data_IF_558843488952
#
_entry.id   IF_558843488952
#
_cell.length_a   1.000
_cell.length_b   1.000
_cell.length_c   1.000
_cell.angle_alpha   90.00
_cell.angle_beta   90.00
_cell.angle_gamma   90.00
#
_symmetry.space_group_name_H-M   'P 1'
#
loop_
_entity.id
_entity.type
_entity.pdbx_description
1 polymer ?
#
# COMPACT_ATOMS: atom_id res chain seq x y z
N UNK A 1 -50.38 -7.56 10.77
CA UNK A 1 -48.95 -7.48 10.65
C UNK A 1 -48.04 -7.68 11.79
N UNK A 2 -47.29 -8.76 11.71
CA UNK A 2 -46.01 -9.13 12.85
C UNK A 2 -45.17 -7.80 12.65
N UNK A 3 -45.09 -6.86 13.93
CA UNK A 3 -44.65 -5.67 14.21
C UNK A 3 -42.76 -6.15 14.20
N UNK A 4 -42.01 -5.80 13.29
CA UNK A 4 -40.80 -5.85 12.95
C UNK A 4 -39.89 -5.16 14.24
N UNK A 5 -39.85 -6.21 15.01
CA UNK A 5 -38.15 -5.86 15.70
C UNK A 5 -37.27 -4.97 15.56
N UNK A 6 -37.53 -3.72 15.88
CA UNK A 6 -36.66 -2.58 15.83
C UNK A 6 -35.06 -2.56 16.24
N UNK A 7 -34.84 -3.23 17.51
CA UNK A 7 -33.33 -4.10 17.27
C UNK A 7 -32.98 -4.70 16.33
N UNK A 8 -33.47 -5.36 15.72
CA UNK A 8 -33.39 -6.29 14.36
C UNK A 8 -33.27 -6.11 13.46
N UNK A 9 -33.55 -4.72 13.18
CA UNK A 9 -34.01 -4.02 11.75
C UNK A 9 -32.68 -3.33 12.23
N UNK A 10 -32.59 -2.24 13.33
CA UNK A 10 -31.37 -1.34 13.53
C UNK A 10 -30.52 -1.97 13.37
N UNK A 11 -30.23 -3.89 13.50
CA UNK A 11 -28.73 -4.00 13.94
C UNK A 11 -28.46 -4.44 12.14
N UNK A 12 -29.38 -4.60 11.47
CA UNK A 12 -29.01 -5.01 10.09
C UNK A 12 -28.81 -3.28 9.28
N UNK A 13 -29.52 -2.50 9.41
CA UNK A 13 -28.98 -1.01 8.65
C UNK A 13 -28.20 -0.76 9.20
N UNK A 14 -28.08 -0.44 10.38
CA UNK A 14 -26.52 0.18 10.71
C UNK A 14 -25.39 -0.42 10.91
N UNK A 15 -25.07 -1.81 10.81
CA UNK A 15 -24.15 -2.63 10.13
C UNK A 15 -23.76 -2.25 8.65
N UNK A 16 -24.71 -2.23 7.78
CA UNK A 16 -24.49 -1.93 6.43
C UNK A 16 -23.98 -0.34 6.22
N UNK A 17 -24.86 0.83 6.90
CA UNK A 17 -24.47 1.94 6.66
C UNK A 17 -23.13 2.08 7.32
N UNK A 18 -22.57 1.17 8.43
CA UNK A 18 -20.72 1.66 8.81
C UNK A 18 -20.11 0.94 8.19
N UNK A 19 -20.89 0.26 7.07
CA UNK A 19 -19.64 -0.48 6.44
C UNK A 19 -19.90 0.44 4.71
N UNK A 20 -20.41 0.44 4.53
CA UNK A 20 -20.60 1.32 3.60
C UNK A 20 -20.10 2.77 3.86
N UNK A 21 -20.16 3.11 5.25
CA UNK A 21 -19.31 4.70 5.83
C UNK A 21 -17.39 4.31 5.68
N UNK A 22 -17.18 2.97 5.71
CA UNK A 22 -15.70 2.31 5.74
C UNK A 22 -15.31 2.27 4.27
N UNK A 23 -16.06 1.79 3.88
CA UNK A 23 -15.65 1.54 2.85
C UNK A 23 -15.77 3.02 1.81
N UNK A 24 -16.73 4.24 2.02
CA UNK A 24 -16.79 5.18 0.95
C UNK A 24 -15.38 6.12 1.19
N UNK A 25 -14.92 6.11 2.98
CA UNK A 25 -13.65 7.02 3.06
C UNK A 25 -12.52 6.33 3.08
N UNK A 26 -12.07 4.71 2.88
CA UNK A 26 -11.42 3.81 2.83
C UNK A 26 -10.63 3.66 1.29
N UNK A 27 -11.83 3.48 0.48
CA UNK A 27 -11.43 2.89 -0.89
C UNK A 27 -11.11 3.99 -1.87
N UNK A 28 -11.03 5.12 -1.87
CA UNK A 28 -10.46 5.82 -2.29
C UNK A 28 -8.79 6.04 -2.01
N UNK A 29 -8.48 6.10 -1.03
CA UNK A 29 -6.85 6.44 -0.19
C UNK A 29 -6.67 5.01 -1.04
N UNK A 30 -6.90 3.71 -1.21
CA UNK A 30 -6.51 2.63 -1.09
C UNK A 30 -6.39 2.38 -2.99
N UNK A 31 -7.64 3.13 -4.11
CA UNK A 31 -7.24 3.14 -5.22
C UNK A 31 -6.06 3.86 -5.47
N UNK A 32 -5.94 5.58 -5.09
CA UNK A 32 -4.88 6.12 -4.83
C UNK A 32 -3.63 5.58 -4.93
N UNK A 33 -3.16 5.16 -3.61
CA UNK A 33 -2.35 4.12 -3.50
C UNK A 33 -1.96 2.79 -4.17
N UNK A 34 -3.04 2.15 -4.77
CA UNK A 34 -2.89 1.26 -5.62
C UNK A 34 -1.95 1.55 -6.97
N UNK A 35 -2.98 3.06 -7.27
CA UNK A 35 -2.29 4.32 -8.59
C UNK A 35 -0.97 4.34 -8.79
N UNK A 36 -0.43 4.37 -7.52
CA UNK A 36 0.80 4.97 -7.44
C UNK A 36 1.79 4.57 -7.77
N UNK A 37 1.37 2.91 -6.73
CA UNK A 37 2.08 1.71 -6.77
C UNK A 37 2.21 0.94 -8.11
N UNK A 38 1.57 1.03 -9.16
CA UNK A 38 1.25 0.62 -10.82
C UNK A 38 2.35 1.67 -11.18
N UNK A 39 2.40 3.06 -11.17
CA UNK A 39 3.16 4.13 -11.66
C UNK A 39 4.49 3.44 -11.72
N UNK A 40 4.91 3.40 -10.30
CA UNK A 40 6.49 3.04 -9.95
C UNK A 40 6.70 1.51 -10.38
N UNK A 41 5.75 0.70 -10.88
CA UNK A 41 5.59 -0.68 -11.66
C UNK A 41 6.21 -0.14 -12.71
N UNK A 42 5.49 0.51 -13.41
CA UNK A 42 5.30 0.87 -14.96
C UNK A 42 6.93 1.59 -15.28
N UNK A 43 7.29 2.58 -14.29
CA UNK A 43 8.73 3.32 -13.91
C UNK A 43 9.77 2.59 -14.03
N UNK A 44 9.81 1.09 -13.30
CA UNK A 44 10.72 0.31 -13.44
C UNK A 44 10.85 -0.50 -14.38
N UNK A 45 9.51 -0.73 -15.25
CA UNK A 45 9.58 -1.73 -16.36
C UNK A 45 9.48 -0.64 -17.60
N UNK A 46 10.04 0.57 -17.55
CA UNK A 46 10.58 1.34 -18.42
C UNK A 46 12.45 1.38 -18.40
N UNK A 47 13.00 1.17 -16.98
CA UNK A 47 14.07 1.34 -16.63
C UNK A 47 14.70 -0.51 -17.19
N UNK A 48 14.22 -1.06 -16.98
CA UNK A 48 14.43 -2.56 -17.40
C UNK A 48 14.48 -2.64 -18.64
N UNK A 49 13.78 -2.26 -19.21
CA UNK A 49 13.82 -1.82 -20.76
C UNK A 49 14.40 -1.15 -21.88
N UNK A 50 15.02 -0.20 -20.87
CA UNK A 50 15.97 0.89 -21.90
C UNK A 50 17.60 0.84 -20.92
N UNK A 51 18.02 0.05 -19.96
CA UNK A 51 19.18 -0.47 -19.38
C UNK A 51 20.01 -1.17 -20.26
N UNK A 52 20.94 -0.85 -20.27
CA UNK A 52 21.68 -2.25 -21.18
C UNK A 52 22.25 -2.96 -20.56
N UNK A 53 22.07 -3.12 -19.28
CA UNK A 53 22.53 -4.51 -18.33
C UNK A 53 21.61 -4.94 -17.85
N UNK A 54 20.47 -4.50 -17.78
CA UNK A 54 19.70 -5.03 -17.25
C UNK A 54 19.33 -5.14 -15.80
N UNK A 55 20.17 -4.35 -15.32
CA UNK A 55 20.05 -4.13 -13.82
C UNK A 55 18.83 -3.33 -13.11
N UNK A 56 18.56 -3.02 -12.08
CA UNK A 56 17.66 -2.14 -11.50
C UNK A 56 18.07 -0.80 -11.91
N UNK A 57 17.44 -0.46 -13.00
CA UNK A 57 17.66 0.99 -12.89
C UNK A 57 17.57 2.18 -11.88
N UNK A 58 18.24 3.20 -12.55
CA UNK A 58 18.71 4.03 -11.47
C UNK A 58 17.07 5.17 -10.93
N UNK A 59 16.31 4.45 -11.47
CA UNK A 59 14.81 5.22 -11.17
C UNK A 59 14.28 4.78 -9.96
N UNK A 60 14.16 3.54 -10.40
CA UNK A 60 13.84 1.91 -9.56
C UNK A 60 14.37 3.12 -7.87
N UNK A 61 15.77 2.87 -7.52
CA UNK A 61 16.20 3.13 -6.50
C UNK A 61 15.30 4.42 -5.70
N UNK A 62 15.50 5.78 -6.51
CA UNK A 62 15.38 6.65 -6.37
C UNK A 62 13.45 6.65 -5.94
N UNK A 63 12.75 6.08 -6.36
CA UNK A 63 11.78 5.78 -5.80
C UNK A 63 11.26 5.01 -4.36
N UNK A 64 12.38 4.19 -4.43
CA UNK A 64 12.66 3.60 -3.42
C UNK A 64 12.98 4.30 -1.82
N UNK A 65 14.20 5.22 -2.20
CA UNK A 65 14.63 6.29 -1.49
C UNK A 65 13.32 7.50 -0.87
N UNK A 66 12.66 7.78 -2.19
CA UNK A 66 11.39 8.78 -1.92
C UNK A 66 10.30 8.49 -1.20
N UNK A 67 9.99 6.49 -1.22
CA UNK A 67 9.06 5.72 -0.58
C UNK A 67 9.39 6.04 1.10
N UNK A 68 10.90 5.60 1.45
CA UNK A 68 11.46 5.85 2.92
C UNK A 68 11.01 6.95 3.07
N UNK A 69 11.71 7.89 2.37
CA UNK A 69 11.43 9.24 2.99
C UNK A 69 9.80 9.93 3.61
N UNK A 70 8.74 9.21 2.39
CA UNK A 70 7.31 9.27 3.12
C UNK A 70 6.97 8.47 3.92
N UNK A 71 7.47 7.40 4.15
CA UNK A 71 7.11 6.80 5.48
C UNK A 71 7.77 7.43 6.89
N UNK A 72 8.70 7.94 6.83
CA UNK A 72 9.67 8.60 7.72
C UNK A 72 8.91 10.23 7.72
N UNK A 73 8.07 10.78 6.87
CA UNK A 73 7.58 12.14 7.18
C UNK A 73 6.01 11.79 8.08
N UNK A 74 5.31 10.80 7.19
CA UNK A 74 4.39 10.41 7.92
C UNK A 74 4.05 9.56 9.35
N UNK A 75 5.35 9.20 9.86
CA UNK A 75 5.77 8.69 11.01
C UNK A 75 5.78 10.01 11.89
N UNK A 76 6.56 10.67 11.79
CA UNK A 76 7.17 12.23 12.47
C UNK A 76 5.53 13.17 12.48
N UNK A 77 4.93 13.35 11.42
CA UNK A 77 3.56 14.05 11.27
C UNK A 77 2.69 13.10 12.70
N UNK A 78 2.59 11.78 12.59
CA UNK A 78 1.67 11.16 13.63
C UNK A 78 2.04 11.61 15.04
N UNK A 79 3.59 11.52 15.79
CA UNK A 79 4.14 11.86 16.52
C UNK A 79 3.46 13.19 16.87
N UNK A 80 3.87 14.70 15.89
CA UNK A 80 3.30 15.60 16.01
C UNK A 80 2.26 15.74 16.38
N UNK A 81 1.47 14.92 16.18
CA UNK A 81 -0.17 15.03 15.77
C UNK A 81 -0.59 14.43 17.32
N UNK A 82 -0.06 13.18 17.92
CA UNK A 82 -0.31 12.86 19.25
C UNK A 82 0.46 13.41 19.83
N UNK A 83 1.47 14.55 19.78
CA UNK A 83 1.63 15.33 20.43
C UNK A 83 1.20 16.40 21.04
N UNK A 84 0.13 16.49 20.29
CA UNK A 84 -0.92 17.71 20.26
C UNK A 84 -2.13 17.86 21.10
N UNK A 85 -2.46 15.89 21.34
CA UNK A 85 -3.68 15.57 22.40
C UNK A 85 -3.15 15.34 23.42
N UNK A 86 -3.73 16.10 24.65
CA UNK A 86 -3.94 15.35 26.14
C UNK A 86 -4.20 13.65 25.89
N UNK A 87 -3.14 12.91 25.79
CA UNK A 87 -3.80 11.17 25.83
C UNK A 87 -2.15 10.63 27.02
N UNK A 88 -2.85 9.90 27.44
CA UNK A 88 -2.15 9.35 28.61
C UNK A 88 -0.78 8.90 27.84
N UNK A 89 0.44 9.18 28.42
CA UNK A 89 1.53 8.61 27.98
C UNK A 89 2.24 7.33 27.83
N UNK A 90 1.82 6.26 28.59
CA UNK A 90 1.41 4.71 28.05
C UNK A 90 0.78 4.41 26.74
N UNK A 91 -0.80 4.94 26.58
CA UNK A 91 -2.05 4.48 25.53
C UNK A 91 -0.41 5.26 23.87
N UNK A 92 -0.27 6.58 24.40
CA UNK A 92 0.48 7.03 23.15
C UNK A 92 1.90 6.39 23.22
N UNK A 93 2.62 5.28 23.82
CA UNK A 93 3.92 4.44 23.33
C UNK A 93 3.19 3.58 22.62
N UNK A 94 1.94 2.78 23.30
CA UNK A 94 1.51 1.90 22.92
C UNK A 94 0.86 1.93 21.22
N UNK A 95 0.37 2.76 20.82
CA UNK A 95 -0.21 3.06 19.83
C UNK A 95 0.95 4.05 18.67
N UNK A 96 1.98 4.33 18.95
CA UNK A 96 2.97 4.40 18.11
C UNK A 96 3.80 3.15 18.12
N UNK A 97 4.26 2.34 19.14
CA UNK A 97 4.43 0.62 18.47
C UNK A 97 3.65 -0.08 17.59
N UNK A 98 2.50 0.13 18.01
CA UNK A 98 1.51 -0.99 17.00
C UNK A 98 1.26 0.24 15.80
N UNK A 99 1.35 0.98 15.49
CA UNK A 99 1.51 1.80 14.31
C UNK A 99 2.64 1.22 13.33
N UNK A 100 4.05 1.83 14.44
CA UNK A 100 4.90 0.80 13.60
C UNK A 100 5.35 -0.68 13.25
N UNK A 101 4.43 -1.53 14.11
CA UNK A 101 4.03 -2.98 13.74
C UNK A 101 3.87 -3.21 12.69
N UNK A 102 2.54 -2.39 12.65
CA UNK A 102 1.45 -2.27 11.59
C UNK A 102 1.86 -1.70 10.35
N UNK A 103 3.08 -1.08 9.82
CA UNK A 103 3.57 -0.30 8.72
C UNK A 103 4.58 -1.29 8.34
N UNK A 104 5.68 -1.48 9.27
CA UNK A 104 6.28 -2.79 9.05
C UNK A 104 6.04 -4.07 8.34
N UNK A 105 5.28 -4.64 9.19
CA UNK A 105 4.66 -5.94 8.22
C UNK A 105 3.61 -6.04 7.66
N UNK A 106 2.93 -4.52 7.46
CA UNK A 106 2.12 -4.67 6.14
C UNK A 106 2.91 -4.42 5.04
N UNK A 107 3.71 -3.03 5.06
CA UNK A 107 4.88 -2.69 3.93
C UNK A 107 5.72 -4.10 3.38
N UNK A 108 6.33 -4.72 4.41
CA UNK A 108 7.29 -6.00 3.91
C UNK A 108 6.43 -6.50 3.00
N UNK A 109 5.32 -7.02 4.03
CA UNK A 109 4.79 -8.47 3.06
C UNK A 109 4.31 -7.84 1.87
N UNK A 110 3.41 -6.57 1.68
CA UNK A 110 2.73 -6.26 0.09
C UNK A 110 4.29 -6.07 -0.59
N UNK A 111 5.21 -5.25 -0.29
CA UNK A 111 6.37 -5.60 -1.01
C UNK A 111 7.14 -7.05 -1.63
N UNK A 112 7.07 -7.96 -1.01
CA UNK A 112 7.54 -9.15 -1.15
C UNK A 112 6.28 -9.48 -1.64
N UNK A 113 5.63 -9.55 -1.35
CA UNK A 113 3.89 -10.35 -2.41
C UNK A 113 4.37 -9.61 -3.95
N UNK A 114 4.23 -8.21 -4.22
CA UNK A 114 4.37 -7.76 -5.47
C UNK A 114 5.46 -7.41 -5.96
N UNK A 115 7.04 -8.05 -5.83
CA UNK A 115 7.96 -8.06 -6.20
C UNK A 115 8.12 -9.64 -6.81
N UNK A 116 7.43 -10.87 -5.73
CA UNK A 116 7.30 -12.15 -5.97
C UNK A 116 6.42 -12.32 -7.52
N UNK A 117 4.92 -11.59 -7.23
CA UNK A 117 4.21 -11.74 -8.40
C UNK A 117 4.86 -11.04 -9.50
N UNK A 118 5.19 -10.06 -9.77
CA UNK A 118 5.92 -9.26 -10.79
C UNK A 118 7.09 -9.83 -11.64
N UNK A 119 8.08 -10.74 -10.75
CA UNK A 119 8.78 -11.57 -11.09
C UNK A 119 8.24 -12.62 -12.18
N UNK A 120 7.16 -13.43 -11.41
CA UNK A 120 6.83 -14.37 -12.07
C UNK A 120 6.05 -14.22 -13.28
N UNK A 121 5.65 -13.02 -13.49
CA UNK A 121 4.83 -12.82 -14.48
C UNK A 121 6.21 -12.29 -15.50
N UNK A 122 6.87 -11.60 -15.38
CA UNK A 122 8.34 -11.00 -15.98
C UNK A 122 8.99 -12.37 -16.99
N UNK A 123 9.23 -13.53 -16.16
CA UNK A 123 10.05 -14.92 -16.41
C UNK A 123 8.83 -15.15 -17.32
N UNK A 124 7.67 -15.44 -16.92
CA UNK A 124 6.64 -15.78 -18.29
C UNK A 124 6.74 -15.49 -19.60
N UNK A 125 6.23 -13.87 -19.21
CA UNK A 125 6.02 -13.29 -20.56
C UNK A 125 6.62 -12.49 -20.96
N UNK A 126 7.49 -11.80 -20.77
CA UNK A 126 8.22 -10.78 -20.86
C UNK A 126 9.65 -11.32 -21.45
N UNK A 127 10.42 -12.07 -20.59
CA UNK A 127 11.51 -12.37 -21.05
C UNK A 127 11.69 -12.95 -22.03
N UNK A 128 11.03 -14.27 -22.42
CA UNK A 128 11.00 -14.87 -23.44
C UNK A 128 11.08 -14.17 -24.89
N UNK A 129 10.06 -13.15 -24.67
CA UNK A 129 9.92 -12.35 -25.95
C UNK A 129 10.88 -11.50 -26.81
N UNK A 130 11.66 -10.84 -25.17
CA UNK A 130 12.75 -10.14 -25.69
C UNK A 130 13.94 -10.74 -25.95
N UNK A 131 13.92 -12.36 -25.35
CA UNK A 131 14.80 -12.72 -26.27
C UNK A 131 15.09 -13.60 -27.65
N UNK A 132 13.36 -13.30 -28.12
CA UNK A 132 13.33 -13.26 -29.36
C UNK A 132 13.97 -12.30 -30.53
N UNK A 133 13.10 -11.26 -29.57
CA UNK A 133 13.63 -9.73 -30.51
C UNK A 133 15.22 -9.83 -30.15
N UNK A 134 16.21 -9.80 -29.64
CA UNK A 134 17.52 -9.52 -28.84
C UNK A 134 18.52 -10.73 -30.33
N UNK A 135 17.58 -11.59 -30.62
CA UNK A 135 18.55 -12.66 -31.25
C UNK A 135 18.44 -12.96 -32.73
N UNK A 136 17.22 -11.48 -33.37
CA UNK A 136 17.00 -11.14 -34.27
C UNK A 136 17.91 -9.81 -35.10
#
# INVERSE_FOLDING_TARGET
MKSPNAFKWSLKFGLISALTGMICCVAPAILFMFGLMGGVVAISFADFFYAEDGSLGTGSILLRILACFLGIYGFIMYRKKQNQCSIDPKRKKLNLTLLTFLLLTFGVSFFLAFESLSGWYFDEYIVPQQQIELKK
#
